data_IF_537185147708
#
_entry.id   IF_537185147708
#
_cell.length_a   1.000
_cell.length_b   1.000
_cell.length_c   1.000
_cell.angle_alpha   90.00
_cell.angle_beta   90.00
_cell.angle_gamma   90.00
#
_symmetry.space_group_name_H-M   'P 1'
#
loop_
_entity.id
_entity.type
_entity.pdbx_description
1 polymer ?
#
# COMPACT_ATOMS: atom_id res chain seq x y z
N UNK A 1 -27.12 -10.53 -18.54
CA UNK A 1 -26.17 -9.53 -18.01
C UNK A 1 -24.71 -10.50 -18.67
N UNK A 2 -23.94 -9.75 -19.64
CA UNK A 2 -22.82 -10.40 -20.55
C UNK A 2 -21.37 -10.12 -19.68
N UNK A 3 -21.09 -10.96 -18.54
CA UNK A 3 -19.72 -10.53 -18.16
C UNK A 3 -18.66 -10.44 -19.55
N UNK A 4 -18.64 -9.11 -19.65
CA UNK A 4 -17.46 -9.11 -20.53
C UNK A 4 -16.40 -9.27 -19.89
N UNK A 5 -15.42 -10.20 -19.83
CA UNK A 5 -13.87 -10.66 -19.51
C UNK A 5 -13.54 -9.41 -20.10
N UNK A 6 -12.51 -9.05 -19.27
CA UNK A 6 -11.28 -7.53 -20.07
C UNK A 6 -10.29 -8.86 -20.92
N UNK A 7 -9.89 -8.29 -21.81
CA UNK A 7 -8.52 -8.84 -22.47
C UNK A 7 -7.79 -8.89 -21.27
N UNK A 8 -6.73 -9.14 -20.96
CA UNK A 8 -5.52 -9.31 -20.93
C UNK A 8 -4.59 -8.28 -21.15
N UNK A 9 -4.39 -7.69 -22.67
CA UNK A 9 -4.31 -6.15 -22.67
C UNK A 9 -4.85 -5.11 -21.84
N UNK A 10 -5.85 -5.53 -21.68
CA UNK A 10 -6.77 -4.41 -20.98
C UNK A 10 -5.96 -4.04 -20.09
N UNK A 11 -6.03 -4.98 -18.89
CA UNK A 11 -5.04 -5.24 -17.40
C UNK A 11 -4.03 -4.96 -17.75
N UNK A 12 -3.39 -5.11 -18.72
CA UNK A 12 -1.69 -4.75 -18.94
C UNK A 12 -1.99 -3.24 -19.32
N UNK A 13 -2.94 -2.53 -20.12
CA UNK A 13 -2.91 -1.17 -20.22
C UNK A 13 -3.06 -0.12 -18.82
N UNK A 14 -4.25 -0.81 -18.04
CA UNK A 14 -4.43 -0.15 -17.20
C UNK A 14 -3.23 -0.01 -15.99
N UNK A 15 -2.48 -1.30 -15.84
CA UNK A 15 -1.62 -1.73 -15.29
C UNK A 15 -0.22 -0.47 -15.42
N UNK A 16 -0.50 -0.48 -16.66
CA UNK A 16 1.08 0.51 -17.20
C UNK A 16 0.39 2.17 -16.78
N UNK A 17 -1.06 2.18 -16.99
CA UNK A 17 -1.33 3.38 -16.72
C UNK A 17 -1.48 4.28 -15.50
N UNK A 18 -1.35 3.16 -14.72
CA UNK A 18 -1.11 3.80 -13.24
C UNK A 18 -0.01 3.63 -12.36
N UNK A 19 0.91 3.01 -13.12
CA UNK A 19 2.79 2.85 -13.19
C UNK A 19 2.72 4.72 -13.12
N UNK A 20 2.69 4.74 -14.74
CA UNK A 20 2.96 5.90 -15.51
C UNK A 20 2.70 7.31 -14.31
N UNK A 21 1.36 7.17 -13.72
CA UNK A 21 0.18 8.23 -12.78
C UNK A 21 1.22 8.14 -11.51
N UNK A 22 1.15 6.63 -10.64
CA UNK A 22 1.87 7.17 -9.55
C UNK A 22 2.83 6.71 -9.67
N UNK A 23 3.73 6.28 -10.04
CA UNK A 23 5.47 5.15 -10.12
C UNK A 23 5.97 5.26 -8.44
N UNK A 24 6.14 6.47 -7.98
CA UNK A 24 6.90 6.35 -6.34
C UNK A 24 5.65 5.20 -5.71
N UNK A 25 4.83 5.49 -5.54
CA UNK A 25 3.75 4.69 -5.04
C UNK A 25 3.56 3.62 -5.75
N UNK A 26 4.17 2.93 -6.43
CA UNK A 26 4.28 1.57 -7.36
C UNK A 26 5.56 0.86 -6.70
N UNK A 27 6.50 1.33 -7.05
CA UNK A 27 7.47 0.99 -6.59
C UNK A 27 7.81 0.80 -5.11
N UNK A 28 7.35 1.77 -4.42
CA UNK A 28 7.16 1.55 -2.89
C UNK A 28 6.43 -0.34 -2.45
N UNK A 29 5.37 0.38 -2.90
CA UNK A 29 4.62 -1.07 -3.07
C UNK A 29 5.55 -2.42 -3.22
N UNK A 30 5.77 -1.98 -4.30
CA UNK A 30 6.52 -3.38 -5.23
C UNK A 30 7.42 -3.85 -3.79
N UNK A 31 8.71 -2.52 -3.10
CA UNK A 31 9.92 -2.68 -2.27
C UNK A 31 9.33 -3.04 -1.03
N UNK A 32 8.13 -2.81 -0.55
CA UNK A 32 7.28 -3.38 0.48
C UNK A 32 7.12 -5.07 0.49
N UNK A 33 6.33 -5.22 -0.71
CA UNK A 33 5.97 -6.38 -0.85
C UNK A 33 7.08 -7.78 -0.85
N UNK A 34 8.39 -7.38 -1.65
CA UNK A 34 9.38 -8.20 -1.84
C UNK A 34 10.11 -8.39 -0.53
N UNK A 35 10.02 -7.05 0.31
CA UNK A 35 10.80 -7.09 1.77
C UNK A 35 9.89 -7.84 2.67
N UNK A 36 8.83 -7.84 2.23
CA UNK A 36 7.76 -8.98 3.69
C UNK A 36 7.82 -10.25 3.40
N UNK A 37 7.82 -10.62 1.57
CA UNK A 37 8.41 -12.35 1.57
C UNK A 37 9.50 -12.55 1.83
N UNK A 38 10.29 -11.36 1.80
CA UNK A 38 12.27 -12.01 2.18
C UNK A 38 12.23 -12.12 4.20
N UNK A 39 11.11 -11.33 4.74
CA UNK A 39 11.34 -11.57 6.18
C UNK A 39 10.62 -13.07 6.66
N UNK A 40 9.53 -13.30 5.78
CA UNK A 40 8.71 -14.62 6.35
C UNK A 40 9.81 -15.96 5.80
N UNK A 41 10.58 -15.90 4.81
CA UNK A 41 11.87 -17.00 4.48
C UNK A 41 12.76 -16.70 5.31
N UNK A 42 13.21 -15.42 6.05
CA UNK A 42 14.19 -15.15 6.63
C UNK A 42 14.22 -15.22 8.44
N UNK A 43 13.38 -15.61 9.34
CA UNK A 43 13.55 -15.58 10.46
C UNK A 43 14.51 -15.87 11.60
N UNK A 44 15.89 -15.96 11.21
CA UNK A 44 16.44 -16.67 11.88
C UNK A 44 17.73 -14.77 11.42
N UNK A 45 17.14 -13.85 10.96
CA UNK A 45 18.06 -12.48 10.63
C UNK A 45 17.92 -11.88 12.16
N UNK A 46 19.49 -11.34 12.22
CA UNK A 46 19.84 -10.97 13.44
C UNK A 46 19.29 -9.45 13.61
N UNK A 47 18.67 -9.14 14.11
CA UNK A 47 17.83 -7.52 13.86
C UNK A 47 16.67 -7.64 12.91
N UNK A 48 16.01 -8.93 13.18
CA UNK A 48 14.34 -8.91 12.36
C UNK A 48 13.80 -7.54 12.30
N UNK A 49 13.58 -6.67 12.92
CA UNK A 49 12.99 -5.70 13.82
C UNK A 49 13.56 -4.74 13.11
N UNK A 50 14.77 -3.97 12.72
CA UNK A 50 14.83 -3.21 11.46
C UNK A 50 14.29 -3.31 10.27
N UNK A 51 13.79 -4.75 9.98
CA UNK A 51 12.88 -4.60 8.17
C UNK A 51 11.43 -4.54 8.47
N UNK A 52 11.17 -5.18 9.62
CA UNK A 52 9.99 -4.79 9.97
C UNK A 52 9.55 -3.37 10.01
N UNK A 53 10.45 -2.37 10.66
CA UNK A 53 10.23 -0.90 10.88
C UNK A 53 10.65 -0.44 9.89
N UNK A 54 11.49 -0.76 8.59
CA UNK A 54 11.34 -0.50 7.52
C UNK A 54 9.48 -1.04 6.54
N UNK A 55 9.22 -2.30 6.99
CA UNK A 55 8.08 -2.41 6.10
C UNK A 55 7.16 -1.35 6.23
N UNK A 56 6.88 -1.22 7.58
CA UNK A 56 6.28 -0.23 8.48
C UNK A 56 6.62 1.36 8.06
N UNK A 57 7.35 1.66 7.71
CA UNK A 57 7.73 3.29 7.67
C UNK A 57 7.33 2.71 5.99
N UNK A 58 7.57 2.05 5.20
CA UNK A 58 7.02 1.75 3.39
C UNK A 58 4.87 2.22 3.43
N UNK A 59 4.71 1.71 4.57
CA UNK A 59 3.52 2.01 4.22
C UNK A 59 2.64 2.86 4.57
N UNK A 60 3.11 3.79 5.46
CA UNK A 60 3.08 5.41 5.96
C UNK A 60 3.67 6.35 4.42
N UNK A 61 4.90 5.05 3.88
CA UNK A 61 5.50 5.94 2.63
C UNK A 61 4.36 6.42 1.26
N UNK A 62 3.49 4.95 1.27
CA UNK A 62 2.30 4.93 0.44
C UNK A 62 1.59 6.15 0.62
N UNK A 63 1.01 6.26 1.86
CA UNK A 63 -0.40 7.02 1.74
C UNK A 63 0.41 8.30 1.66
N UNK A 64 1.30 9.04 2.26
CA UNK A 64 1.98 9.96 2.26
C UNK A 64 2.76 10.67 0.69
N UNK A 65 3.12 9.87 -0.25
CA UNK A 65 3.16 9.87 -1.71
C UNK A 65 1.95 9.93 -2.24
N UNK A 66 1.10 8.85 -2.73
CA UNK A 66 -0.22 9.26 -2.99
C UNK A 66 -0.79 10.81 -2.53
N UNK A 67 -0.67 10.83 -1.14
CA UNK A 67 -1.09 12.25 -1.13
C UNK A 67 -0.49 13.27 -1.84
N UNK A 68 0.68 13.54 -2.17
CA UNK A 68 1.56 14.95 -2.90
C UNK A 68 0.79 14.70 -4.57
N UNK A 69 0.93 13.32 -5.28
CA UNK A 69 0.41 13.31 -6.11
C UNK A 69 -0.72 13.51 -6.28
N UNK A 70 -2.15 13.25 -5.65
CA UNK A 70 -3.13 14.19 -5.41
C UNK A 70 -3.09 15.48 -5.71
N UNK A 71 -2.51 16.07 -4.15
CA UNK A 71 -2.10 17.65 -4.52
C UNK A 71 -1.96 18.49 -5.49
N UNK A 72 -0.73 17.59 -6.13
CA UNK A 72 0.06 17.91 -7.22
C UNK A 72 -0.93 18.32 -8.66
N UNK A 73 -1.30 16.68 -8.74
CA UNK A 73 -2.62 16.90 -10.19
C UNK A 73 -3.88 17.96 -9.49
N UNK A 74 -4.04 18.24 -8.76
CA UNK A 74 -4.87 19.25 -8.35
C UNK A 74 -4.57 20.55 -8.56
N UNK A 75 -3.27 21.24 -8.54
CA UNK A 75 -2.65 22.31 -8.71
C UNK A 75 -2.30 22.54 -9.75
N UNK A 76 -1.92 21.42 -10.93
CA UNK A 76 -1.50 21.27 -12.07
C UNK A 76 -2.79 21.55 -12.67
N UNK A 77 -3.92 20.97 -12.46
CA UNK A 77 -5.01 21.36 -13.49
C UNK A 77 -5.58 23.18 -13.07
N UNK A 78 -5.16 23.66 -11.82
CA UNK A 78 -5.43 24.74 -11.74
C UNK A 78 -4.15 25.64 -12.47
N UNK A 79 -2.93 25.17 -12.48
CA UNK A 79 -2.43 26.14 -13.18
C UNK A 79 -1.79 25.68 -14.68
N UNK A 80 -2.34 25.00 -15.28
CA UNK A 80 -2.19 24.70 -16.39
C UNK A 80 -0.61 24.31 -17.31
N UNK A 81 -0.26 23.67 -15.99
CA UNK A 81 1.66 23.54 -16.21
C UNK A 81 1.64 22.25 -15.07
N UNK A 82 2.07 21.03 -15.92
CA UNK A 82 2.87 19.87 -15.38
C UNK A 82 3.57 19.74 -15.06
N UNK A 83 4.47 20.53 -13.93
CA UNK A 83 5.61 20.50 -13.41
C UNK A 83 6.12 19.51 -12.75
N UNK A 84 6.79 18.41 -13.22
CA UNK A 84 6.60 16.79 -12.81
C UNK A 84 7.82 17.04 -11.43
N UNK A 85 8.73 18.19 -12.33
CA UNK A 85 10.38 18.39 -11.28
C UNK A 85 10.01 18.92 -9.44
N UNK A 86 8.65 19.90 -9.56
CA UNK A 86 8.21 20.26 -8.50
C UNK A 86 7.43 18.74 -7.67
N UNK A 87 7.19 18.09 -8.18
CA UNK A 87 6.50 17.11 -7.50
C UNK A 87 7.38 16.18 -7.29
N UNK A 88 8.33 15.45 -7.87
CA UNK A 88 9.51 15.43 -7.25
C UNK A 88 9.79 15.62 -5.77
N UNK A 89 10.26 16.98 -5.83
CA UNK A 89 10.72 17.67 -5.01
C UNK A 89 10.10 17.51 -3.83
N UNK A 90 9.03 17.48 -3.75
CA UNK A 90 8.08 17.50 -2.56
C UNK A 90 8.05 16.14 -2.03
N UNK A 91 8.58 15.40 -2.78
CA UNK A 91 8.84 13.53 -1.91
C UNK A 91 10.29 14.03 -1.12
N UNK A 92 10.79 14.64 -1.06
CA UNK A 92 12.13 14.60 -0.41
C UNK A 92 12.02 14.93 0.89
N UNK A 93 11.39 16.15 1.43
CA UNK A 93 11.02 16.18 2.28
C UNK A 93 10.47 15.02 3.08
N UNK A 94 9.19 14.36 2.54
CA UNK A 94 8.30 13.24 3.17
C UNK A 94 9.43 12.19 3.71
N UNK A 95 10.52 11.82 2.78
CA UNK A 95 11.40 10.87 2.89
C UNK A 95 11.96 11.60 3.65
N UNK A 96 12.77 12.34 3.84
CA UNK A 96 13.08 12.59 5.09
C UNK A 96 12.65 12.42 6.65
N UNK A 97 11.06 13.10 7.01
CA UNK A 97 10.42 12.93 7.91
C UNK A 97 10.31 11.31 8.35
N UNK A 98 10.18 10.69 7.35
CA UNK A 98 9.68 8.77 7.01
C UNK A 98 11.00 8.40 7.93
N UNK A 99 12.37 8.85 7.58
CA UNK A 99 14.06 8.10 7.96
C UNK A 99 14.19 8.54 9.18
N UNK A 100 13.81 9.74 9.73
CA UNK A 100 13.51 10.05 11.04
C UNK A 100 12.47 9.53 12.19
N UNK A 101 11.29 9.08 11.29
CA UNK A 101 10.27 8.17 11.94
C UNK A 101 11.24 7.09 12.29
N UNK A 102 11.59 6.38 11.60
CA UNK A 102 12.20 4.96 11.43
C UNK A 102 13.01 5.10 12.75
N UNK A 103 13.69 5.76 13.00
CA UNK A 103 14.29 5.67 14.62
C UNK A 103 13.66 5.64 15.79
N UNK A 104 12.46 6.42 15.39
CA UNK A 104 11.71 5.98 16.73
C UNK A 104 10.53 5.07 16.95
N UNK A 105 10.76 3.80 15.63
CA UNK A 105 9.82 2.76 16.04
C UNK A 105 10.52 1.94 16.98
N UNK A 106 10.05 1.01 17.72
CA UNK A 106 10.55 -0.11 18.70
C UNK A 106 11.70 -1.29 18.07
N UNK A 107 12.85 -1.28 18.32
CA UNK A 107 13.82 -2.47 17.58
C UNK A 107 13.99 -3.67 18.34
N UNK A 108 13.41 -4.01 19.65
CA UNK A 108 13.09 -5.06 20.67
C UNK A 108 11.97 -6.09 20.29
N UNK A 109 11.91 -7.29 20.93
CA UNK A 109 10.99 -8.23 21.20
C UNK A 109 9.78 -7.93 21.70
N UNK A 110 10.80 -7.43 22.93
CA UNK A 110 9.43 -7.05 24.47
C UNK A 110 8.81 -5.87 24.09
N UNK A 111 9.64 -4.79 23.29
CA UNK A 111 8.95 -3.79 23.01
C UNK A 111 7.75 -3.95 21.40
N UNK A 112 7.96 -4.72 20.98
CA UNK A 112 6.70 -5.60 20.04
C UNK A 112 5.69 -5.94 20.88
N UNK A 113 6.23 -6.54 21.81
CA UNK A 113 4.68 -7.66 22.77
C UNK A 113 4.01 -6.78 23.17
N UNK A 114 4.57 -5.94 24.06
CA UNK A 114 3.85 -4.95 24.66
C UNK A 114 3.40 -3.58 23.83
N UNK A 115 1.74 -3.12 23.92
CA UNK A 115 1.51 -2.34 22.81
C UNK A 115 1.81 -0.68 23.50
N UNK A 116 3.14 -0.69 22.86
CA UNK A 116 3.90 0.48 23.13
C UNK A 116 3.18 2.34 22.91
N UNK A 117 3.76 2.73 23.35
CA UNK A 117 3.10 4.17 22.79
C UNK A 117 3.80 4.59 21.41
N UNK A 118 5.08 3.81 21.46
CA UNK A 118 5.34 4.35 19.78
C UNK A 118 4.56 3.53 18.69
N UNK A 119 4.05 1.98 18.87
CA UNK A 119 2.89 1.56 18.12
C UNK A 119 1.90 1.56 18.05
N UNK A 120 1.12 2.60 19.31
CA UNK A 120 0.01 3.67 19.03
C UNK A 120 0.19 4.83 18.49
N UNK A 121 1.10 5.35 18.55
CA UNK A 121 1.31 6.60 17.27
C UNK A 121 2.08 6.32 16.08
N UNK A 122 2.05 5.30 15.79
CA UNK A 122 2.27 5.09 14.37
C UNK A 122 0.81 4.31 14.06
N UNK A 123 -0.16 4.12 14.95
CA UNK A 123 -1.40 3.48 14.11
C UNK A 123 -1.85 5.13 13.63
N UNK A 124 -1.55 6.04 14.88
CA UNK A 124 -2.44 7.52 15.01
C UNK A 124 -2.15 7.83 13.60
N UNK A 125 -0.88 7.77 13.73
CA UNK A 125 -0.41 8.49 12.10
C UNK A 125 -0.63 8.17 10.88
N UNK A 126 -0.98 6.27 10.73
CA UNK A 126 -1.37 6.01 9.67
C UNK A 126 -2.84 6.51 9.19
N UNK A 127 -3.89 6.67 10.42
CA UNK A 127 -5.21 7.50 10.38
C UNK A 127 -5.40 8.74 10.17
N UNK A 128 -4.18 9.30 10.50
CA UNK A 128 -4.33 10.82 9.70
C UNK A 128 -3.99 10.86 8.51
N UNK A 129 -3.30 10.15 7.76
CA UNK A 129 -2.28 10.20 6.44
C UNK A 129 -3.51 9.75 5.76
N UNK A 130 -4.56 8.54 6.30
CA UNK A 130 -5.36 8.48 5.27
C UNK A 130 -6.48 9.48 5.36
N UNK A 131 -6.70 10.13 6.13
CA UNK A 131 -7.72 11.13 6.52
C UNK A 131 -7.05 12.63 5.50
N UNK A 132 -5.83 12.80 5.64
CA UNK A 132 -5.43 13.52 4.85
C UNK A 132 -5.45 12.77 3.25
N UNK A 133 -5.20 11.94 2.94
CA UNK A 133 -5.59 11.68 1.10
C UNK A 133 -6.88 12.27 1.32
N UNK A 134 -7.77 12.00 1.78
CA UNK A 134 -9.63 12.40 1.93
C UNK A 134 -9.65 13.12 1.82
N UNK A 135 -9.04 14.33 2.33
CA UNK A 135 -9.45 15.70 2.34
C UNK A 135 -8.71 16.73 1.29
N UNK A 136 -7.35 16.37 0.82
CA UNK A 136 -6.21 17.01 0.20
C UNK A 136 -6.49 17.49 -1.02
N UNK A 137 -7.79 16.46 -1.66
CA UNK A 137 -8.18 16.65 -3.24
C UNK A 137 -8.76 18.11 -3.06
N UNK A 138 -9.10 18.87 -1.79
CA UNK A 138 -10.52 19.92 -1.62
C UNK A 138 -10.00 20.71 -1.34
N UNK A 139 -8.51 21.14 -0.37
CA UNK A 139 -8.48 21.87 0.10
C UNK A 139 -8.72 23.24 -1.06
N UNK A 140 -9.24 24.39 -0.26
CA UNK A 140 -9.29 25.55 -1.18
C UNK A 140 -10.47 25.68 -2.55
N UNK A 141 -11.60 24.32 -2.40
CA UNK A 141 -13.12 24.13 -3.12
C UNK A 141 -14.41 24.26 -2.33
N UNK A 142 -14.45 25.47 -2.64
CA UNK A 142 -16.00 26.12 -2.22
C UNK A 142 -17.10 24.78 -2.40
N UNK A 143 -16.95 23.64 -2.86
CA UNK A 143 -18.19 22.83 -3.87
C UNK A 143 -18.20 21.80 -2.76
N UNK A 144 -19.03 21.40 -1.83
CA UNK A 144 -19.06 20.29 -0.86
C UNK A 144 -19.25 18.76 -1.27
N UNK A 145 -20.23 19.31 -2.52
CA UNK A 145 -20.89 17.99 -3.21
C UNK A 145 -19.75 16.96 -3.66
N UNK A 146 -18.76 18.10 -4.26
CA UNK A 146 -17.07 17.05 -5.17
C UNK A 146 -16.46 16.00 -3.88
N UNK A 147 -16.16 16.61 -2.32
CA UNK A 147 -15.66 15.44 -1.65
C UNK A 147 -16.64 14.50 -1.57
N UNK A 148 -18.09 14.14 -1.29
CA UNK A 148 -18.67 13.40 -0.80
C UNK A 148 -18.09 12.47 -2.23
N UNK A 149 -18.35 12.80 -3.39
CA UNK A 149 -18.64 11.68 -4.53
C UNK A 149 -16.92 11.32 -4.25
N UNK A 150 -16.34 11.91 -4.02
CA UNK A 150 -14.78 11.56 -4.43
C UNK A 150 -14.39 10.37 -3.17
N UNK A 151 -14.98 10.47 -1.99
CA UNK A 151 -14.52 9.96 -0.75
C UNK A 151 -15.27 8.61 -1.38
N UNK A 152 -16.38 9.10 -1.63
CA UNK A 152 -17.25 7.61 -1.87
C UNK A 152 -16.48 6.50 -3.11
N UNK A 153 -16.08 7.70 -4.43
CA UNK A 153 -15.25 6.43 -5.31
C UNK A 153 -14.13 5.66 -4.73
N UNK A 154 -13.67 6.62 -3.56
CA UNK A 154 -12.44 6.52 -3.12
C UNK A 154 -12.71 4.91 -2.14
N UNK A 155 -13.66 5.06 -1.39
CA UNK A 155 -14.09 3.84 -0.15
C UNK A 155 -14.86 2.86 -1.50
N UNK A 156 -15.25 2.89 -2.39
CA UNK A 156 -16.04 1.95 -3.35
C UNK A 156 -15.05 0.88 -3.85
N UNK A 157 -13.87 1.85 -4.16
CA UNK A 157 -12.26 1.09 -5.17
C UNK A 157 -11.70 0.76 -4.42
N UNK A 158 -11.81 0.82 -2.95
CA UNK A 158 -10.82 0.29 -1.72
C UNK A 158 -11.69 -0.97 -1.26
N UNK A 159 -12.86 -0.96 -1.24
CA UNK A 159 -13.61 -2.00 -0.67
C UNK A 159 -13.89 -2.82 -2.20
N UNK A 160 -14.03 -2.65 -3.24
CA UNK A 160 -13.59 -3.90 -4.29
C UNK A 160 -12.43 -4.55 -4.61
N UNK A 161 -10.91 -3.60 -4.32
CA UNK A 161 -9.99 -4.51 -3.89
C UNK A 161 -10.00 -5.15 -2.93
N UNK A 162 -10.19 -4.35 -1.77
CA UNK A 162 -10.33 -5.52 -0.42
C UNK A 162 -11.23 -7.24 -0.92
N UNK A 163 -12.42 -7.02 -1.64
CA UNK A 163 -13.18 -8.20 -1.98
C UNK A 163 -12.60 -9.02 -2.94
N UNK A 164 -11.78 -8.24 -3.70
CA UNK A 164 -11.13 -9.17 -5.21
C UNK A 164 -9.75 -9.44 -4.33
N UNK A 165 -9.29 -8.98 -3.29
CA UNK A 165 -8.31 -9.43 -2.73
C UNK A 165 -8.54 -10.72 -2.31
N UNK A 166 -9.49 -10.90 -0.96
CA UNK A 166 -9.89 -12.34 -0.29
C UNK A 166 -10.31 -12.86 -0.93
N UNK A 167 -11.58 -12.84 -2.24
CA UNK A 167 -11.75 -13.49 -3.01
C UNK A 167 -10.59 -14.68 -3.57
N UNK A 168 -9.73 -13.79 -4.27
CA UNK A 168 -8.26 -14.79 -4.93
C UNK A 168 -7.53 -15.33 -4.06
N UNK A 169 -7.41 -14.90 -2.35
CA UNK A 169 -6.45 -15.30 -1.51
C UNK A 169 -7.47 -16.77 -1.10
N UNK A 170 -8.80 -16.34 -1.22
CA UNK A 170 -8.72 -18.14 -0.36
C UNK A 170 -9.74 -18.99 -1.45
N UNK A 171 -9.32 -18.84 -2.71
CA UNK A 171 -9.86 -19.30 -4.08
C UNK A 171 -8.21 -20.26 -4.09
N UNK A 172 -7.31 -19.12 -4.21
CA UNK A 172 -5.71 -20.25 -4.46
C UNK A 172 -4.94 -20.82 -2.82
N UNK A 173 -5.86 -20.47 -1.81
CA UNK A 173 -5.38 -20.94 -0.65
C UNK A 173 -6.00 -22.58 -0.42
N UNK A 174 -7.21 -22.54 -0.98
CA UNK A 174 -8.45 -23.42 -1.14
C UNK A 174 -7.59 -24.39 -2.23
N UNK A 175 -6.91 -24.19 -3.39
CA UNK A 175 -6.58 -24.94 -4.35
C UNK A 175 -5.34 -25.63 -3.66
N UNK A 176 -4.00 -25.01 -3.10
CA UNK A 176 -3.04 -25.27 -2.48
C UNK A 176 -3.34 -26.15 -1.07
N UNK A 177 -4.55 -26.05 -0.79
CA UNK A 177 -4.58 -26.84 0.65
C UNK A 177 -5.24 -28.36 -0.16
N UNK A 178 -5.87 -28.35 -1.22
CA UNK A 178 -6.51 -29.12 -2.20
C UNK A 178 -5.55 -30.15 -2.45
N UNK A 179 -3.95 -29.42 -3.28
CA UNK A 179 -3.11 -30.47 -3.47
C UNK A 179 -2.00 -30.56 -2.86
N UNK A 180 -2.16 -30.37 -1.17
CA UNK A 180 -1.24 -30.88 -0.08
C UNK A 180 -2.01 -32.08 0.61
N UNK A 181 -3.65 -32.30 0.56
CA UNK A 181 -4.40 -33.33 0.70
C UNK A 181 -4.53 -34.44 -0.38
N UNK A 182 -4.63 -33.99 -0.96
CA UNK A 182 -5.13 -34.95 -2.45
C UNK A 182 -4.05 -35.87 -3.40
N UNK A 183 -2.78 -34.85 -3.13
CA UNK A 183 -1.03 -35.40 -3.84
C UNK A 183 -0.34 -35.70 -2.81
N UNK A 184 -0.47 -35.64 -1.54
CA UNK A 184 0.85 -35.82 -0.18
C UNK A 184 1.73 -34.82 -0.37
N UNK A 185 1.68 -33.88 -1.14
CA UNK A 185 2.49 -33.17 -1.24
C UNK A 185 2.84 -31.68 -0.15
N UNK A 186 3.61 -32.21 1.06
CA UNK A 186 3.47 -31.34 2.47
C UNK A 186 3.88 -29.62 1.54
N UNK A 187 2.93 -28.76 1.70
CA UNK A 187 3.09 -27.32 1.70
C UNK A 187 3.06 -26.93 2.42
N UNK A 188 4.50 -25.64 2.73
CA UNK A 188 4.85 -24.93 3.77
C UNK A 188 4.02 -23.60 4.09
N UNK A 189 3.15 -23.76 5.35
CA UNK A 189 2.52 -22.37 5.96
C UNK A 189 3.19 -21.18 5.13
N UNK A 190 4.38 -21.32 4.99
CA UNK A 190 5.20 -19.96 4.91
C UNK A 190 4.33 -19.60 3.06
N UNK A 191 4.11 -20.52 2.30
CA UNK A 191 3.61 -20.41 1.34
C UNK A 191 1.81 -19.69 1.03
N UNK A 192 1.71 -19.76 2.17
CA UNK A 192 -0.25 -19.27 2.34
C UNK A 192 0.28 -17.44 2.78
N UNK A 193 1.16 -17.31 3.80
CA UNK A 193 1.83 -16.08 3.38
C UNK A 193 2.69 -15.51 2.48
N UNK A 194 3.43 -15.87 2.08
CA UNK A 194 3.51 -15.37 0.28
C UNK A 194 2.58 -15.03 -0.39
N UNK A 195 1.86 -16.15 -0.16
CA UNK A 195 0.44 -15.43 -1.26
C UNK A 195 -0.48 -14.61 -0.86
N UNK A 196 -0.78 -14.44 0.10
CA UNK A 196 -1.60 -13.28 0.70
C UNK A 196 -0.74 -12.08 0.71
N UNK A 197 0.55 -11.70 1.13
CA UNK A 197 1.40 -11.23 1.34
C UNK A 197 1.50 -10.19 -0.51
N UNK A 198 2.19 -11.74 -1.46
CA UNK A 198 1.51 -11.36 -2.76
C UNK A 198 0.24 -10.26 -3.16
N UNK A 199 -1.09 -11.20 -3.14
CA UNK A 199 -1.80 -10.68 -3.45
C UNK A 199 -2.49 -9.22 -2.81
N UNK A 200 -1.91 -8.79 -1.41
CA UNK A 200 -2.15 -7.24 -0.74
C UNK A 200 -1.31 -6.23 -1.53
N UNK A 201 -0.15 -6.77 -1.90
CA UNK A 201 1.10 -5.89 -2.89
C UNK A 201 0.49 -5.39 -4.27
N UNK A 202 -0.55 -6.44 -4.72
CA UNK A 202 -0.89 -6.40 -5.92
C UNK A 202 -2.06 -5.13 -6.27
N UNK A 203 -2.87 -5.60 -5.40
CA UNK A 203 -4.48 -5.01 -4.96
C UNK A 203 -4.26 -3.79 -4.35
#
# INVERSE_FOLDING_TARGET
>A
MKLKLHSIDYLAKRASETFQRFPSVVLIAIVGTLTSIYLVHNEKIHNIYYFINFVLCLIMAVFSTLSIYIFSEKNDILSGNIDKKKQYLLHIPVFIILTFYYFTLPFTEEQYRAITPELMRYAQYNISLVMIVMFIAFINKKKSLGIWNFNYKLAERFSFAGIYSFTLFTGLSAALFSIDKLLEISIPEKSYLDLWIFIVGIF
#
